data_IF_462397152715
#
_entry.id   IF_462397152715
#
_cell.length_a   1.000
_cell.length_b   1.000
_cell.length_c   1.000
_cell.angle_alpha   90.00
_cell.angle_beta   90.00
_cell.angle_gamma   90.00
#
_symmetry.space_group_name_H-M   'P 1'
#
loop_
_entity.id
_entity.type
_entity.pdbx_description
1 polymer ?
2 polymer ?
3 polymer ?
4 non-polymer ?
5 non-polymer ?
6 non-polymer ?
7 water ?
#
loop_
_entity_poly.entity_id
_entity_poly.type
_entity_poly.pdbx_seq_one_letter_code
_entity_poly.pdbx_strand_id
2 'polydeoxyribonucleotide' '(DC)(DT)(DG)(DC)(DC)(DT)(DC)(DG)(DG)(DG)(DC)(DA)(DC)' ?
3 'polydeoxyribonucleotide' '(DG)(DT)(DG)(DC)(DC)(DC)(DG)(DA)(DG)(DG)(DC)(DA)(DG)' ?
#
# COMPACT_ATOMS: atom_id res chain seq x y z
N UNK A 3 18.73 -21.06 -6.64
CA UNK A 3 17.62 -20.87 -7.59
C UNK A 3 16.46 -21.80 -7.23
N UNK A 4 15.24 -21.30 -7.38
CA UNK A 4 14.04 -22.17 -7.27
C UNK A 4 14.19 -23.29 -8.30
N UNK A 5 13.97 -24.50 -7.88
CA UNK A 5 13.93 -25.65 -8.81
C UNK A 5 12.99 -25.30 -9.96
N UNK A 6 13.48 -25.31 -11.22
CA UNK A 6 12.65 -25.00 -12.37
C UNK A 6 11.39 -25.86 -12.49
N UNK A 7 11.40 -27.06 -11.93
CA UNK A 7 10.21 -27.98 -11.93
C UNK A 7 9.08 -27.38 -11.06
N UNK A 8 9.41 -26.43 -10.18
CA UNK A 8 8.45 -25.80 -9.23
C UNK A 8 8.04 -24.40 -9.69
N UNK A 9 8.51 -23.97 -10.85
CA UNK A 9 8.21 -22.64 -11.41
C UNK A 9 7.20 -22.83 -12.52
N UNK A 10 6.07 -22.19 -12.39
CA UNK A 10 5.02 -22.30 -13.42
C UNK A 10 5.41 -21.40 -14.59
N UNK A 11 5.73 -20.13 -14.34
CA UNK A 11 6.16 -19.16 -15.40
C UNK A 11 6.84 -17.98 -14.75
N UNK A 12 7.36 -17.03 -15.54
CA UNK A 12 7.94 -15.77 -15.03
C UNK A 12 7.10 -14.63 -15.57
N UNK A 13 6.85 -13.59 -14.79
CA UNK A 13 5.85 -12.55 -15.12
C UNK A 13 6.56 -11.21 -14.94
N UNK A 14 6.50 -10.35 -15.96
CA UNK A 14 7.07 -9.00 -15.86
C UNK A 14 6.22 -8.16 -14.89
N UNK A 15 6.89 -7.45 -13.97
CA UNK A 15 6.29 -6.54 -12.99
C UNK A 15 5.37 -5.54 -13.70
N UNK A 16 4.17 -5.32 -13.15
CA UNK A 16 3.19 -4.32 -13.63
C UNK A 16 3.57 -2.91 -13.22
N UNK A 17 4.44 -2.70 -12.22
CA UNK A 17 4.68 -1.36 -11.64
C UNK A 17 6.13 -0.93 -11.85
N UNK A 18 6.90 -1.71 -12.62
CA UNK A 18 8.30 -1.40 -12.96
C UNK A 18 8.39 -0.35 -14.07
N UNK A 19 9.17 0.71 -13.87
CA UNK A 19 9.49 1.68 -14.93
C UNK A 19 10.83 1.28 -15.58
N UNK A 20 10.90 1.28 -16.91
CA UNK A 20 12.14 1.12 -17.70
C UNK A 20 12.93 -0.12 -17.23
N UNK A 21 12.26 -1.28 -17.16
CA UNK A 21 12.86 -2.63 -16.96
C UNK A 21 13.65 -2.68 -15.67
N UNK A 22 13.19 -2.00 -14.61
CA UNK A 22 13.92 -1.89 -13.32
C UNK A 22 13.98 -3.25 -12.59
N UNK A 23 13.10 -4.22 -12.89
CA UNK A 23 13.07 -5.52 -12.15
C UNK A 23 13.17 -6.69 -13.11
N UNK A 24 13.81 -7.78 -12.69
CA UNK A 24 13.74 -9.09 -13.41
C UNK A 24 12.31 -9.58 -13.36
N UNK A 25 11.90 -10.35 -14.37
CA UNK A 25 10.60 -11.04 -14.33
C UNK A 25 10.53 -11.72 -12.97
N UNK A 26 9.34 -11.74 -12.37
CA UNK A 26 9.09 -12.44 -11.11
C UNK A 26 8.83 -13.90 -11.46
N UNK A 27 9.44 -14.83 -10.75
CA UNK A 27 9.03 -16.26 -10.84
C UNK A 27 7.67 -16.49 -10.18
N UNK A 28 6.79 -17.17 -10.86
CA UNK A 28 5.52 -17.62 -10.26
C UNK A 28 5.60 -19.14 -10.08
N UNK A 29 5.67 -19.58 -8.83
CA UNK A 29 5.74 -21.03 -8.49
C UNK A 29 4.39 -21.68 -8.72
N UNK A 30 4.45 -22.99 -8.90
CA UNK A 30 3.22 -23.82 -8.92
C UNK A 30 2.42 -23.56 -7.63
N UNK A 31 3.10 -23.45 -6.48
CA UNK A 31 2.50 -23.22 -5.15
C UNK A 31 1.65 -21.94 -5.21
N UNK A 32 2.21 -20.87 -5.81
CA UNK A 32 1.50 -19.56 -5.96
C UNK A 32 0.27 -19.77 -6.83
N UNK A 33 0.41 -20.47 -7.95
CA UNK A 33 -0.75 -20.74 -8.83
C UNK A 33 -1.81 -21.50 -8.02
N UNK A 34 -1.41 -22.47 -7.23
CA UNK A 34 -2.37 -23.29 -6.46
C UNK A 34 -3.09 -22.37 -5.45
N UNK A 35 -2.35 -21.46 -4.81
CA UNK A 35 -2.98 -20.41 -3.93
C UNK A 35 -4.07 -19.63 -4.65
N UNK A 36 -3.80 -19.12 -5.85
CA UNK A 36 -4.80 -18.34 -6.62
C UNK A 36 -6.03 -19.20 -6.98
N UNK A 37 -5.85 -20.49 -7.26
CA UNK A 37 -6.96 -21.35 -7.76
C UNK A 37 -7.78 -21.91 -6.60
N UNK A 38 -7.28 -21.81 -5.38
CA UNK A 38 -7.91 -22.42 -4.18
C UNK A 38 -8.67 -21.35 -3.43
N UNK A 39 -9.56 -21.74 -2.49
CA UNK A 39 -10.22 -20.77 -1.62
C UNK A 39 -9.13 -19.95 -0.94
N UNK A 40 -9.36 -18.66 -0.61
CA UNK A 40 -10.67 -18.01 -0.80
C UNK A 40 -10.95 -17.40 -2.17
N UNK A 41 -9.94 -17.25 -3.03
CA UNK A 41 -10.20 -16.50 -4.26
C UNK A 41 -10.80 -17.41 -5.34
N UNK A 42 -10.34 -18.64 -5.49
CA UNK A 42 -10.81 -19.54 -6.59
C UNK A 42 -10.83 -18.81 -7.95
N UNK A 43 -9.70 -18.23 -8.36
CA UNK A 43 -9.65 -17.53 -9.67
C UNK A 43 -9.96 -18.53 -10.79
N UNK A 44 -10.59 -18.06 -11.87
CA UNK A 44 -10.79 -18.89 -13.08
C UNK A 44 -9.66 -18.63 -14.07
N UNK A 45 -9.71 -19.30 -15.21
CA UNK A 45 -8.60 -19.32 -16.19
C UNK A 45 -8.40 -17.91 -16.68
N UNK A 46 -9.50 -17.20 -16.84
CA UNK A 46 -9.43 -15.84 -17.43
C UNK A 46 -8.72 -14.85 -16.48
N UNK A 47 -9.04 -14.90 -15.19
CA UNK A 47 -8.41 -14.01 -14.19
C UNK A 47 -6.95 -14.44 -13.98
N UNK A 48 -6.69 -15.75 -13.90
CA UNK A 48 -5.32 -16.28 -13.70
C UNK A 48 -4.47 -15.87 -14.89
N UNK A 49 -5.05 -15.95 -16.12
CA UNK A 49 -4.33 -15.47 -17.31
C UNK A 49 -3.94 -14.01 -17.19
N UNK A 50 -4.82 -13.17 -16.62
CA UNK A 50 -4.43 -11.75 -16.37
C UNK A 50 -3.29 -11.64 -15.35
N UNK A 51 -3.35 -12.40 -14.29
CA UNK A 51 -2.33 -12.35 -13.22
C UNK A 51 -1.00 -12.74 -13.85
N UNK A 52 -1.03 -13.72 -14.76
CA UNK A 52 0.21 -14.24 -15.43
C UNK A 52 0.56 -13.40 -16.62
N UNK A 53 -0.24 -12.37 -16.90
CA UNK A 53 -0.03 -11.48 -18.07
C UNK A 53 0.20 -12.27 -19.36
N UNK A 54 -0.71 -13.21 -19.66
CA UNK A 54 -0.67 -14.00 -20.92
C UNK A 54 -1.60 -13.34 -21.95
N UNK A 55 -1.15 -13.38 -23.21
CA UNK A 55 -1.91 -12.97 -24.41
C UNK A 55 -3.30 -13.60 -24.40
N UNK A 56 -4.36 -12.85 -24.71
CA UNK A 56 -5.72 -13.42 -24.85
C UNK A 56 -5.83 -13.97 -26.28
N UNK A 57 -5.19 -15.12 -26.52
CA UNK A 57 -5.07 -15.70 -27.89
C UNK A 57 -6.22 -16.69 -28.10
N UNK A 58 -6.35 -17.15 -29.34
CA UNK A 58 -7.37 -18.18 -29.66
C UNK A 58 -7.04 -19.40 -28.81
N UNK A 59 -8.04 -19.92 -28.11
CA UNK A 59 -7.93 -21.08 -27.18
C UNK A 59 -6.93 -20.80 -26.05
N UNK A 60 -6.81 -19.54 -25.59
CA UNK A 60 -5.85 -19.21 -24.51
C UNK A 60 -6.26 -19.87 -23.23
N UNK A 61 -7.57 -19.89 -22.95
CA UNK A 61 -8.16 -20.54 -21.76
C UNK A 61 -7.80 -22.02 -21.73
N UNK A 62 -7.96 -22.69 -22.85
CA UNK A 62 -7.76 -24.15 -23.01
C UNK A 62 -6.29 -24.48 -22.79
N UNK A 63 -5.36 -23.82 -23.47
CA UNK A 63 -3.90 -24.04 -23.28
C UNK A 63 -3.48 -23.80 -21.83
N UNK A 64 -4.03 -22.76 -21.16
CA UNK A 64 -3.69 -22.50 -19.73
C UNK A 64 -4.17 -23.72 -18.93
N UNK A 65 -5.41 -24.16 -19.14
CA UNK A 65 -5.99 -25.30 -18.38
C UNK A 65 -5.22 -26.60 -18.66
N UNK A 66 -4.76 -26.83 -19.88
CA UNK A 66 -3.88 -27.99 -20.21
C UNK A 66 -2.53 -27.85 -19.50
N UNK A 67 -1.90 -26.67 -19.50
CA UNK A 67 -0.64 -26.42 -18.76
C UNK A 67 -0.87 -26.78 -17.28
N UNK A 68 -2.02 -26.37 -16.72
CA UNK A 68 -2.34 -26.59 -15.29
C UNK A 68 -2.54 -28.10 -15.05
N UNK A 69 -3.24 -28.83 -15.93
CA UNK A 69 -3.38 -30.31 -15.76
C UNK A 69 -2.01 -31.01 -15.78
N UNK A 70 -1.10 -30.61 -16.66
CA UNK A 70 0.26 -31.24 -16.70
C UNK A 70 0.98 -31.13 -15.33
N UNK A 71 0.71 -30.13 -14.48
CA UNK A 71 1.37 -30.01 -13.15
C UNK A 71 0.46 -30.50 -12.01
N UNK A 72 -0.70 -31.10 -12.33
CA UNK A 72 -1.60 -31.71 -11.34
C UNK A 72 -2.70 -30.78 -10.83
N UNK A 73 -2.86 -29.56 -11.33
CA UNK A 73 -3.94 -28.64 -10.87
C UNK A 73 -5.12 -28.68 -11.84
N UNK A 74 -6.28 -29.02 -11.36
CA UNK A 74 -7.50 -29.18 -12.19
C UNK A 74 -8.24 -27.85 -12.04
N UNK A 75 -8.35 -27.09 -13.11
CA UNK A 75 -9.16 -25.86 -13.19
C UNK A 75 -10.33 -26.09 -14.14
N UNK A 76 -11.57 -26.38 -13.65
CA UNK A 76 -12.71 -26.59 -14.56
C UNK A 76 -12.95 -25.36 -15.45
N UNK A 77 -13.26 -25.62 -16.71
CA UNK A 77 -13.50 -24.58 -17.74
C UNK A 77 -14.73 -23.73 -17.34
N UNK A 78 -15.68 -24.23 -16.54
CA UNK A 78 -16.94 -23.51 -16.24
C UNK A 78 -16.89 -22.75 -14.91
N UNK A 79 -15.74 -22.76 -14.21
CA UNK A 79 -15.59 -22.05 -12.92
C UNK A 79 -16.07 -20.60 -13.06
N UNK A 80 -16.90 -20.18 -12.10
CA UNK A 80 -17.50 -18.82 -12.09
C UNK A 80 -16.38 -17.77 -11.96
N UNK A 81 -16.61 -16.61 -12.58
CA UNK A 81 -15.72 -15.43 -12.56
C UNK A 81 -15.87 -14.67 -11.21
N UNK A 82 -14.83 -14.70 -10.35
CA UNK A 82 -14.76 -13.93 -9.09
C UNK A 82 -15.06 -12.43 -9.39
N UNK A 83 -16.08 -11.86 -8.74
CA UNK A 83 -16.47 -10.42 -8.83
C UNK A 83 -15.87 -9.61 -7.66
N UNK A 84 -15.30 -10.25 -6.61
CA UNK A 84 -14.60 -9.55 -5.48
C UNK A 84 -13.09 -9.46 -5.80
N UNK A 85 -12.72 -8.98 -6.96
CA UNK A 85 -11.29 -8.79 -7.32
C UNK A 85 -11.01 -7.34 -6.99
N UNK A 86 -9.80 -7.04 -6.53
CA UNK A 86 -9.33 -5.68 -6.24
C UNK A 86 -8.11 -5.48 -7.12
N UNK A 87 -7.53 -4.30 -7.04
CA UNK A 87 -6.30 -4.03 -7.78
C UNK A 87 -5.19 -4.94 -7.25
N UNK A 88 -5.27 -5.39 -5.99
CA UNK A 88 -4.23 -6.28 -5.38
C UNK A 88 -4.29 -7.67 -6.06
N UNK A 89 -5.45 -8.11 -6.51
CA UNK A 89 -5.66 -9.42 -7.21
C UNK A 89 -4.81 -9.50 -8.49
N UNK A 90 -4.40 -8.38 -9.09
CA UNK A 90 -3.59 -8.36 -10.33
C UNK A 90 -2.17 -8.83 -10.05
N UNK A 91 -1.71 -8.78 -8.81
CA UNK A 91 -0.28 -8.86 -8.53
C UNK A 91 0.19 -10.32 -8.41
N UNK A 92 1.36 -10.59 -8.94
CA UNK A 92 2.12 -11.80 -8.53
C UNK A 92 2.74 -11.50 -7.17
N UNK A 93 2.92 -12.53 -6.37
CA UNK A 93 3.40 -12.44 -4.97
C UNK A 93 4.72 -11.68 -4.90
N UNK A 94 5.66 -11.93 -5.81
CA UNK A 94 6.94 -11.26 -5.73
C UNK A 94 6.73 -9.74 -5.88
N UNK A 95 5.84 -9.28 -6.73
CA UNK A 95 5.62 -7.82 -6.92
C UNK A 95 4.79 -7.25 -5.76
N UNK A 96 3.86 -8.02 -5.21
CA UNK A 96 3.05 -7.63 -4.04
C UNK A 96 3.99 -7.36 -2.88
N UNK A 97 4.95 -8.23 -2.62
CA UNK A 97 5.87 -8.02 -1.48
C UNK A 97 6.77 -6.84 -1.83
N UNK A 98 7.24 -6.76 -3.07
CA UNK A 98 8.14 -5.66 -3.46
C UNK A 98 7.37 -4.33 -3.27
N UNK A 99 6.08 -4.30 -3.62
CA UNK A 99 5.32 -3.05 -3.44
C UNK A 99 5.24 -2.71 -1.95
N UNK A 100 5.01 -3.70 -1.11
CA UNK A 100 4.97 -3.46 0.36
C UNK A 100 6.32 -2.97 0.87
N UNK A 101 7.41 -3.54 0.38
CA UNK A 101 8.79 -3.11 0.76
C UNK A 101 9.01 -1.65 0.34
N UNK A 102 8.58 -1.28 -0.85
CA UNK A 102 8.77 0.11 -1.31
C UNK A 102 7.89 1.03 -0.46
N UNK A 103 6.65 0.62 -0.12
CA UNK A 103 5.77 1.43 0.75
C UNK A 103 6.47 1.66 2.10
N UNK A 104 7.05 0.60 2.65
CA UNK A 104 7.86 0.66 3.89
C UNK A 104 9.02 1.62 3.80
N UNK A 105 9.69 1.60 2.65
CA UNK A 105 10.82 2.50 2.35
C UNK A 105 10.35 3.97 2.31
N UNK A 106 9.24 4.30 1.64
CA UNK A 106 8.77 5.70 1.62
C UNK A 106 8.18 6.09 2.98
N UNK A 107 7.55 5.20 3.71
CA UNK A 107 7.09 5.51 5.08
C UNK A 107 8.28 5.80 6.01
N UNK A 108 9.41 5.11 5.81
CA UNK A 108 10.61 5.27 6.66
C UNK A 108 11.35 6.54 6.26
N UNK A 109 11.50 6.84 4.98
CA UNK A 109 12.43 7.87 4.44
C UNK A 109 11.71 9.13 3.94
N UNK A 110 10.41 9.10 3.57
CA UNK A 110 9.80 10.33 2.97
C UNK A 110 8.62 10.79 3.82
N UNK A 111 8.03 9.99 4.70
CA UNK A 111 6.89 10.44 5.52
C UNK A 111 7.37 11.54 6.48
N UNK A 112 6.73 12.72 6.57
CA UNK A 112 7.30 13.80 7.39
C UNK A 112 6.95 13.63 8.87
N UNK A 113 7.52 12.61 9.51
CA UNK A 113 7.17 12.24 10.90
C UNK A 113 7.44 13.41 11.86
N UNK A 114 8.54 14.13 11.68
CA UNK A 114 8.92 15.26 12.58
C UNK A 114 7.92 16.41 12.42
N UNK A 115 7.59 16.80 11.19
CA UNK A 115 6.65 17.92 11.00
C UNK A 115 5.27 17.53 11.57
N UNK A 116 4.82 16.30 11.35
CA UNK A 116 3.52 15.80 11.86
C UNK A 116 3.56 15.81 13.41
N UNK A 117 4.66 15.33 14.01
CA UNK A 117 4.87 15.36 15.48
C UNK A 117 4.71 16.82 15.99
N UNK A 118 5.38 17.76 15.34
CA UNK A 118 5.36 19.18 15.77
C UNK A 118 3.97 19.73 15.64
N UNK A 119 3.24 19.42 14.57
CA UNK A 119 1.88 19.92 14.39
C UNK A 119 0.98 19.31 15.47
N UNK A 120 1.03 18.02 15.67
CA UNK A 120 0.04 17.40 16.57
C UNK A 120 0.42 17.76 18.03
N UNK A 121 1.70 17.86 18.37
CA UNK A 121 2.09 18.30 19.73
C UNK A 121 1.49 19.71 19.95
N UNK A 122 1.54 20.58 18.95
CA UNK A 122 1.02 21.95 19.06
C UNK A 122 -0.48 21.96 19.24
N UNK A 123 -1.24 20.99 18.72
CA UNK A 123 -2.70 20.98 18.95
C UNK A 123 -2.98 20.61 20.42
N UNK A 124 -2.05 19.95 21.11
CA UNK A 124 -2.26 19.49 22.50
C UNK A 124 -1.08 19.98 23.31
N UNK A 125 -0.90 21.28 23.39
CA UNK A 125 0.32 21.93 23.97
C UNK A 125 0.04 22.63 25.31
N UNK A 126 -1.18 22.61 25.84
CA UNK A 126 -1.48 23.08 27.23
C UNK A 126 -0.60 22.35 28.26
N UNK A 127 0.10 23.08 29.18
CA UNK A 127 0.87 22.43 30.26
C UNK A 127 0.14 21.32 31.00
N UNK A 128 -1.17 21.50 31.17
CA UNK A 128 -1.97 20.61 32.05
C UNK A 128 -2.23 19.30 31.30
N UNK A 129 -1.86 19.13 30.03
CA UNK A 129 -2.14 17.81 29.38
C UNK A 129 -0.84 17.12 28.95
N UNK A 130 0.34 17.64 29.33
CA UNK A 130 1.60 17.16 28.71
C UNK A 130 1.97 15.83 29.33
N UNK A 131 1.61 15.57 30.59
CA UNK A 131 1.95 14.26 31.24
C UNK A 131 1.02 13.20 30.63
N UNK A 132 -0.27 13.49 30.51
CA UNK A 132 -1.21 12.51 29.91
C UNK A 132 -0.82 12.23 28.44
N UNK A 133 -0.50 13.26 27.66
CA UNK A 133 -0.12 13.09 26.23
C UNK A 133 1.11 12.18 26.17
N UNK A 134 2.14 12.45 26.96
CA UNK A 134 3.35 11.58 26.99
C UNK A 134 2.92 10.14 27.24
N UNK A 135 2.08 9.90 28.24
CA UNK A 135 1.71 8.49 28.57
C UNK A 135 0.89 7.90 27.42
N UNK A 136 0.02 8.69 26.78
CA UNK A 136 -0.80 8.16 25.65
C UNK A 136 0.13 7.82 24.48
N UNK A 137 1.09 8.67 24.16
CA UNK A 137 2.09 8.41 23.10
C UNK A 137 2.85 7.13 23.40
N UNK A 138 3.37 6.98 24.62
CA UNK A 138 4.10 5.74 25.03
C UNK A 138 3.20 4.49 24.96
N UNK A 139 1.96 4.57 25.43
CA UNK A 139 1.04 3.41 25.34
C UNK A 139 0.81 3.07 23.86
N UNK A 140 0.69 4.07 22.99
CA UNK A 140 0.41 3.86 21.54
C UNK A 140 1.58 3.07 20.94
N UNK A 141 2.80 3.46 21.28
CA UNK A 141 4.06 2.80 20.79
C UNK A 141 4.04 1.36 21.22
N UNK A 142 3.69 1.07 22.48
CA UNK A 142 3.77 -0.31 22.96
C UNK A 142 2.69 -1.18 22.30
N UNK A 143 1.46 -0.68 22.19
CA UNK A 143 0.35 -1.48 21.62
C UNK A 143 0.65 -1.73 20.13
N UNK A 144 1.08 -0.70 19.41
CA UNK A 144 1.43 -0.82 17.96
C UNK A 144 2.57 -1.81 17.77
N UNK A 145 3.59 -1.81 18.64
CA UNK A 145 4.75 -2.73 18.49
C UNK A 145 4.29 -4.16 18.71
N UNK A 146 3.45 -4.38 19.72
CA UNK A 146 2.89 -5.73 19.98
C UNK A 146 2.10 -6.18 18.73
N UNK A 147 1.32 -5.28 18.13
CA UNK A 147 0.47 -5.58 16.95
C UNK A 147 1.36 -5.98 15.75
N UNK A 148 2.37 -5.17 15.41
CA UNK A 148 3.30 -5.47 14.28
C UNK A 148 4.18 -6.70 14.59
N UNK A 149 4.54 -6.92 15.87
CA UNK A 149 5.27 -8.14 16.28
C UNK A 149 4.44 -9.37 15.96
N UNK A 150 3.13 -9.34 16.21
CA UNK A 150 2.29 -10.51 15.84
C UNK A 150 2.32 -10.68 14.31
N UNK A 151 2.16 -9.59 13.55
CA UNK A 151 2.10 -9.73 12.09
C UNK A 151 3.45 -10.29 11.59
N UNK A 152 4.59 -9.90 12.18
CA UNK A 152 5.94 -10.37 11.78
C UNK A 152 6.11 -11.87 12.04
N UNK A 153 5.24 -12.48 12.82
CA UNK A 153 5.34 -13.91 13.15
C UNK A 153 4.52 -14.73 12.18
N UNK A 154 3.78 -14.09 11.26
CA UNK A 154 3.05 -14.76 10.15
C UNK A 154 4.05 -15.66 9.43
N UNK A 155 3.73 -16.91 9.18
CA UNK A 155 4.57 -17.81 8.36
C UNK A 155 3.71 -18.40 7.26
N UNK A 156 2.78 -17.61 6.68
CA UNK A 156 2.03 -17.93 5.46
C UNK A 156 3.00 -18.34 4.36
N UNK A 157 2.76 -19.45 3.64
CA UNK A 157 3.50 -19.76 2.42
C UNK A 157 3.45 -18.58 1.42
N UNK A 158 4.58 -18.26 0.81
CA UNK A 158 4.76 -17.20 -0.23
C UNK A 158 5.90 -17.67 -1.11
N UNK A 159 5.91 -17.31 -2.39
CA UNK A 159 6.95 -17.80 -3.31
C UNK A 159 7.04 -19.33 -3.23
N UNK A 160 8.26 -19.87 -3.17
CA UNK A 160 8.48 -21.31 -2.97
C UNK A 160 8.69 -21.62 -1.49
N UNK A 161 8.39 -20.68 -0.59
CA UNK A 161 8.60 -20.82 0.88
C UNK A 161 7.38 -21.48 1.57
N UNK A 162 7.58 -22.55 2.34
CA UNK A 162 6.54 -23.14 3.22
C UNK A 162 7.16 -23.36 4.59
N UNK A 163 7.40 -22.28 5.35
CA UNK A 163 8.10 -22.42 6.61
C UNK A 163 7.18 -23.07 7.64
N UNK A 164 7.82 -23.60 8.70
CA UNK A 164 7.11 -24.18 9.86
C UNK A 164 6.44 -23.01 10.59
N UNK A 165 5.15 -23.13 10.94
CA UNK A 165 4.46 -22.06 11.66
C UNK A 165 5.05 -21.89 13.06
N UNK A 166 5.17 -20.65 13.53
CA UNK A 166 5.55 -20.39 14.95
C UNK A 166 4.32 -19.96 15.76
N UNK A 167 3.22 -19.55 15.14
CA UNK A 167 1.93 -19.25 15.80
C UNK A 167 1.05 -20.49 15.82
N UNK A 168 0.14 -20.56 16.79
CA UNK A 168 -0.93 -21.59 16.87
C UNK A 168 -1.77 -21.53 15.59
N UNK A 169 -2.32 -22.68 15.15
CA UNK A 169 -3.00 -22.75 13.87
C UNK A 169 -4.19 -21.82 13.65
N UNK A 170 -4.96 -21.50 14.70
CA UNK A 170 -6.12 -20.61 14.61
C UNK A 170 -5.73 -19.23 14.08
N UNK A 171 -4.87 -18.51 14.78
CA UNK A 171 -4.47 -17.13 14.37
C UNK A 171 -3.67 -17.21 13.04
N UNK A 172 -2.85 -18.25 12.86
CA UNK A 172 -2.03 -18.42 11.62
C UNK A 172 -2.98 -18.56 10.44
N UNK A 173 -4.04 -19.36 10.61
CA UNK A 173 -5.11 -19.52 9.61
C UNK A 173 -5.68 -18.15 9.18
N UNK A 174 -6.03 -17.31 10.15
CA UNK A 174 -6.64 -15.98 9.90
C UNK A 174 -5.59 -15.08 9.18
N UNK A 175 -4.34 -15.07 9.65
CA UNK A 175 -3.31 -14.27 8.97
C UNK A 175 -3.14 -14.78 7.53
N UNK A 176 -3.16 -16.10 7.32
CA UNK A 176 -3.00 -16.67 5.96
C UNK A 176 -4.17 -16.18 5.07
N UNK A 177 -5.37 -16.13 5.60
CA UNK A 177 -6.51 -15.60 4.83
C UNK A 177 -6.16 -14.20 4.27
N UNK A 178 -5.58 -13.33 5.08
CA UNK A 178 -5.26 -11.93 4.66
C UNK A 178 -4.12 -11.96 3.64
N UNK A 179 -3.12 -12.86 3.82
CA UNK A 179 -2.04 -13.12 2.83
C UNK A 179 -2.66 -13.51 1.47
N UNK A 180 -3.62 -14.43 1.45
CA UNK A 180 -4.16 -14.99 0.20
C UNK A 180 -4.96 -13.93 -0.55
N UNK A 181 -5.79 -13.11 0.13
CA UNK A 181 -6.65 -12.15 -0.63
C UNK A 181 -5.79 -10.97 -1.11
N UNK A 182 -4.68 -10.70 -0.46
CA UNK A 182 -3.80 -9.54 -0.81
C UNK A 182 -2.56 -10.00 -1.59
N UNK A 183 -2.36 -11.30 -1.84
CA UNK A 183 -1.20 -11.84 -2.59
C UNK A 183 0.11 -11.54 -1.87
N UNK A 184 0.07 -11.43 -0.55
CA UNK A 184 1.27 -11.18 0.27
C UNK A 184 1.50 -9.72 0.61
N UNK A 185 0.76 -8.80 0.01
CA UNK A 185 0.90 -7.35 0.27
C UNK A 185 0.47 -6.97 1.68
N UNK A 186 -0.63 -7.57 2.17
CA UNK A 186 -1.48 -7.04 3.28
C UNK A 186 -0.71 -6.77 4.58
N UNK A 187 -0.17 -7.81 5.20
CA UNK A 187 0.41 -7.69 6.54
C UNK A 187 1.69 -6.86 6.49
N UNK A 188 2.58 -7.05 5.48
CA UNK A 188 3.73 -6.16 5.34
C UNK A 188 3.36 -4.69 5.07
N UNK A 189 2.32 -4.45 4.25
CA UNK A 189 1.89 -3.06 3.98
C UNK A 189 1.34 -2.44 5.28
N UNK A 190 0.58 -3.18 6.07
CA UNK A 190 0.07 -2.67 7.36
C UNK A 190 1.30 -2.33 8.23
N UNK A 191 2.28 -3.24 8.34
CA UNK A 191 3.56 -2.94 9.09
C UNK A 191 4.27 -1.73 8.50
N UNK A 192 4.30 -1.58 7.18
CA UNK A 192 4.94 -0.40 6.57
C UNK A 192 4.26 0.86 7.11
N UNK A 193 2.93 0.97 7.06
CA UNK A 193 2.23 2.21 7.47
C UNK A 193 2.49 2.48 8.96
N UNK A 194 2.52 1.42 9.76
CA UNK A 194 2.65 1.55 11.23
C UNK A 194 4.07 2.02 11.55
N UNK A 195 5.05 1.90 10.65
CA UNK A 195 6.39 2.50 10.87
C UNK A 195 6.29 4.01 10.73
N UNK A 196 5.49 4.54 9.80
CA UNK A 196 5.23 6.00 9.70
C UNK A 196 4.59 6.47 11.02
N UNK A 197 3.60 5.75 11.53
CA UNK A 197 2.94 6.12 12.83
C UNK A 197 4.00 6.04 13.95
N UNK A 198 4.80 4.96 14.03
CA UNK A 198 5.81 4.76 15.09
C UNK A 198 6.80 5.91 15.03
N UNK A 199 7.17 6.35 13.83
CA UNK A 199 8.17 7.43 13.66
C UNK A 199 7.55 8.72 14.18
N UNK A 200 6.27 8.97 13.87
CA UNK A 200 5.55 10.14 14.40
C UNK A 200 5.59 10.14 15.94
N UNK A 201 5.32 9.00 16.56
CA UNK A 201 5.26 8.83 18.04
C UNK A 201 6.65 9.08 18.66
N UNK A 202 7.72 8.54 18.05
CA UNK A 202 9.11 8.80 18.45
C UNK A 202 9.38 10.29 18.34
N UNK A 203 9.05 10.89 17.21
CA UNK A 203 9.40 12.32 17.04
C UNK A 203 8.54 13.17 18.00
N UNK A 204 7.30 12.78 18.32
CA UNK A 204 6.42 13.58 19.21
C UNK A 204 7.04 13.52 20.62
N UNK A 205 7.51 12.34 21.04
CA UNK A 205 8.09 12.14 22.39
C UNK A 205 9.41 12.93 22.47
N UNK A 206 10.21 12.92 21.40
CA UNK A 206 11.51 13.63 21.38
C UNK A 206 11.27 15.12 21.35
N UNK A 207 10.25 15.63 20.64
CA UNK A 207 10.02 17.10 20.56
C UNK A 207 9.51 17.60 21.94
N UNK A 208 8.75 16.77 22.65
CA UNK A 208 8.36 17.12 24.05
C UNK A 208 9.61 17.14 24.94
N UNK A 209 10.45 16.10 24.88
CA UNK A 209 11.71 15.99 25.65
C UNK A 209 12.61 17.20 25.41
N UNK A 210 12.69 17.67 24.18
CA UNK A 210 13.62 18.74 23.77
C UNK A 210 12.89 20.06 23.59
N UNK A 211 11.70 20.19 24.15
CA UNK A 211 10.93 21.44 23.99
C UNK A 211 11.76 22.63 24.43
N UNK A 212 12.51 22.53 25.53
CA UNK A 212 13.27 23.73 26.00
C UNK A 212 14.27 24.15 24.93
N UNK A 213 15.09 23.22 24.44
CA UNK A 213 16.22 23.57 23.55
C UNK A 213 15.64 24.00 22.20
N UNK A 214 14.50 23.45 21.80
CA UNK A 214 13.79 23.84 20.56
C UNK A 214 13.35 25.31 20.62
N UNK A 215 12.80 25.79 21.73
CA UNK A 215 12.65 27.26 21.95
C UNK A 215 13.97 27.73 22.59
N UNK B 3 -16.57 15.27 -15.38
CA UNK B 3 -15.60 15.34 -16.53
C UNK B 3 -14.62 16.55 -16.35
N UNK B 4 -13.32 16.28 -16.43
CA UNK B 4 -12.26 17.32 -16.57
C UNK B 4 -12.42 18.02 -17.94
N UNK B 5 -12.24 19.32 -17.97
CA UNK B 5 -12.10 20.12 -19.20
C UNK B 5 -11.10 19.42 -20.14
N UNK B 6 -11.50 19.02 -21.37
CA UNK B 6 -10.58 18.33 -22.26
C UNK B 6 -9.29 19.12 -22.57
N UNK B 7 -9.32 20.45 -22.52
CA UNK B 7 -8.15 21.36 -22.65
C UNK B 7 -7.10 21.07 -21.57
N UNK B 8 -7.50 20.49 -20.43
CA UNK B 8 -6.61 20.18 -19.28
C UNK B 8 -6.12 18.73 -19.30
N UNK B 9 -6.64 17.87 -20.18
CA UNK B 9 -6.28 16.43 -20.28
C UNK B 9 -5.10 16.25 -21.23
N UNK B 10 -3.97 15.77 -20.71
CA UNK B 10 -2.76 15.55 -21.51
C UNK B 10 -2.98 14.23 -22.25
N UNK B 11 -3.43 13.19 -21.55
CA UNK B 11 -3.71 11.91 -22.23
C UNK B 11 -4.46 11.03 -21.25
N UNK B 12 -4.90 9.88 -21.71
CA UNK B 12 -5.60 8.85 -20.92
C UNK B 12 -4.69 7.66 -20.84
N UNK B 13 -4.65 6.97 -19.71
CA UNK B 13 -3.67 5.86 -19.49
C UNK B 13 -4.42 4.70 -18.90
N UNK B 14 -4.27 3.50 -19.45
CA UNK B 14 -4.92 2.32 -18.89
C UNK B 14 -4.28 2.01 -17.55
N UNK B 15 -5.08 1.58 -16.56
CA UNK B 15 -4.55 1.23 -15.26
C UNK B 15 -3.59 0.04 -15.40
N UNK B 16 -2.55 0.00 -14.55
CA UNK B 16 -1.54 -1.09 -14.50
C UNK B 16 -2.01 -2.29 -13.69
N UNK B 17 -3.00 -2.12 -12.83
CA UNK B 17 -3.35 -3.13 -11.81
C UNK B 17 -4.77 -3.66 -12.01
N UNK B 18 -5.37 -3.41 -13.16
CA UNK B 18 -6.75 -3.89 -13.50
C UNK B 18 -6.67 -5.27 -14.16
N UNK B 19 -7.57 -6.18 -13.82
CA UNK B 19 -7.73 -7.48 -14.50
C UNK B 19 -8.98 -7.38 -15.38
N UNK B 20 -8.90 -7.93 -16.58
CA UNK B 20 -10.04 -8.08 -17.55
C UNK B 20 -10.80 -6.76 -17.70
N UNK B 21 -10.10 -5.65 -17.97
CA UNK B 21 -10.67 -4.36 -18.42
C UNK B 21 -11.75 -3.95 -17.42
N UNK B 22 -11.41 -4.16 -16.15
CA UNK B 22 -12.20 -3.79 -14.95
C UNK B 22 -12.36 -2.25 -14.85
N UNK B 23 -11.38 -1.45 -15.30
CA UNK B 23 -11.39 0.03 -15.15
C UNK B 23 -11.34 0.71 -16.53
N UNK B 24 -12.05 1.85 -16.70
CA UNK B 24 -11.89 2.80 -17.85
C UNK B 24 -10.47 3.41 -17.71
N UNK B 25 -9.87 3.85 -18.81
CA UNK B 25 -8.55 4.46 -18.76
C UNK B 25 -8.59 5.62 -17.74
N UNK B 26 -7.50 5.98 -17.09
CA UNK B 26 -7.45 7.18 -16.22
C UNK B 26 -7.09 8.39 -17.04
N UNK B 27 -7.72 9.52 -16.76
CA UNK B 27 -7.28 10.80 -17.35
C UNK B 27 -6.05 11.30 -16.59
N UNK B 28 -5.07 11.75 -17.34
CA UNK B 28 -3.86 12.40 -16.79
C UNK B 28 -3.89 13.85 -17.26
N UNK B 29 -3.99 14.76 -16.31
CA UNK B 29 -4.07 16.20 -16.55
C UNK B 29 -2.71 16.81 -16.72
N UNK B 30 -2.72 18.03 -17.29
CA UNK B 30 -1.53 18.89 -17.43
C UNK B 30 -0.95 19.12 -16.03
N UNK B 31 -1.82 19.40 -15.06
CA UNK B 31 -1.40 19.68 -13.68
C UNK B 31 -0.65 18.45 -13.12
N UNK B 32 -1.11 17.23 -13.41
CA UNK B 32 -0.45 16.00 -12.93
C UNK B 32 0.92 15.89 -13.61
N UNK B 33 0.99 16.07 -14.92
CA UNK B 33 2.29 15.99 -15.63
C UNK B 33 3.22 17.03 -15.03
N UNK B 34 2.73 18.25 -14.81
CA UNK B 34 3.57 19.32 -14.23
C UNK B 34 4.11 18.88 -12.86
N UNK B 35 3.31 18.17 -12.06
CA UNK B 35 3.84 17.68 -10.75
C UNK B 35 5.00 16.69 -11.00
N UNK B 36 4.86 15.78 -11.96
CA UNK B 36 5.90 14.73 -12.19
C UNK B 36 7.20 15.36 -12.70
N UNK B 37 7.09 16.46 -13.46
CA UNK B 37 8.24 17.16 -14.09
C UNK B 37 8.95 18.09 -13.10
N UNK B 38 8.33 18.39 -11.97
CA UNK B 38 8.85 19.40 -11.01
C UNK B 38 9.43 18.71 -9.79
N UNK B 39 10.17 19.45 -8.95
CA UNK B 39 10.72 18.86 -7.73
C UNK B 39 9.55 18.31 -6.92
N UNK B 40 9.74 17.23 -6.14
CA UNK B 40 11.04 16.63 -5.89
C UNK B 40 11.46 15.58 -6.93
N UNK B 41 10.55 15.10 -7.78
CA UNK B 41 10.91 13.98 -8.69
C UNK B 41 11.72 14.43 -9.90
N UNK B 42 11.28 15.49 -10.58
CA UNK B 42 11.87 15.97 -11.86
C UNK B 42 12.06 14.77 -12.80
N UNK B 43 10.98 14.06 -13.12
CA UNK B 43 11.08 12.95 -14.08
C UNK B 43 11.55 13.49 -15.44
N UNK B 44 12.22 12.66 -16.22
CA UNK B 44 12.66 13.02 -17.59
C UNK B 44 11.70 12.40 -18.60
N UNK B 45 11.96 12.60 -19.87
CA UNK B 45 11.08 12.10 -20.96
C UNK B 45 10.88 10.59 -20.84
N UNK B 46 11.96 9.84 -20.68
CA UNK B 46 11.91 8.37 -20.62
C UNK B 46 11.04 7.90 -19.44
N UNK B 47 11.26 8.45 -18.25
CA UNK B 47 10.47 8.00 -17.06
C UNK B 47 8.99 8.41 -17.22
N UNK B 48 8.73 9.64 -17.62
CA UNK B 48 7.34 10.12 -17.80
C UNK B 48 6.67 9.29 -18.91
N UNK B 49 7.39 8.96 -20.00
CA UNK B 49 6.83 8.10 -21.06
C UNK B 49 6.33 6.80 -20.45
N UNK B 50 7.07 6.27 -19.47
CA UNK B 50 6.68 5.02 -18.78
C UNK B 50 5.43 5.23 -17.92
N UNK B 51 5.37 6.33 -17.18
CA UNK B 51 4.19 6.63 -16.33
C UNK B 51 2.93 6.72 -17.23
N UNK B 52 3.11 7.30 -18.42
CA UNK B 52 2.04 7.53 -19.43
C UNK B 52 1.87 6.30 -20.30
N UNK B 53 2.59 5.22 -20.04
CA UNK B 53 2.47 3.95 -20.80
C UNK B 53 2.48 4.20 -22.33
N UNK B 54 3.51 4.86 -22.85
CA UNK B 54 3.68 5.20 -24.28
C UNK B 54 4.75 4.27 -24.84
N UNK B 55 4.56 3.84 -26.08
CA UNK B 55 5.54 3.02 -26.83
C UNK B 55 6.94 3.62 -26.73
N UNK B 56 7.94 2.76 -26.52
CA UNK B 56 9.36 3.16 -26.64
C UNK B 56 9.75 3.11 -28.13
N UNK B 57 9.68 4.25 -28.81
CA UNK B 57 9.91 4.38 -30.27
C UNK B 57 11.16 5.20 -30.48
N UNK B 58 11.68 5.20 -31.70
CA UNK B 58 12.92 5.94 -32.01
C UNK B 58 12.65 7.44 -31.74
N UNK B 59 13.51 8.18 -31.03
CA UNK B 59 13.10 9.58 -30.70
C UNK B 59 11.65 9.66 -30.15
N UNK B 60 11.20 8.75 -29.29
CA UNK B 60 9.89 8.92 -28.60
C UNK B 60 9.99 10.03 -27.57
N UNK B 61 11.18 10.16 -26.97
CA UNK B 61 11.63 11.24 -26.09
C UNK B 61 11.28 12.58 -26.71
N UNK B 62 11.63 12.73 -27.99
CA UNK B 62 11.52 14.00 -28.72
C UNK B 62 10.04 14.26 -28.97
N UNK B 63 9.25 13.26 -29.36
CA UNK B 63 7.78 13.46 -29.53
C UNK B 63 7.14 13.91 -28.22
N UNK B 64 7.43 13.21 -27.13
CA UNK B 64 6.82 13.58 -25.82
C UNK B 64 7.24 15.01 -25.45
N UNK B 65 8.52 15.37 -25.63
CA UNK B 65 8.99 16.72 -25.24
C UNK B 65 8.29 17.79 -26.09
N UNK B 66 8.05 17.53 -27.37
CA UNK B 66 7.28 18.47 -28.23
C UNK B 66 5.80 18.50 -27.83
N UNK B 67 5.17 17.37 -27.47
CA UNK B 67 3.78 17.38 -26.94
C UNK B 67 3.72 18.29 -25.67
N UNK B 68 4.72 18.19 -24.77
CA UNK B 68 4.74 18.97 -23.50
C UNK B 68 4.90 20.46 -23.84
N UNK B 69 5.88 20.81 -24.67
CA UNK B 69 6.10 22.20 -25.17
C UNK B 69 4.79 22.81 -25.70
N UNK B 70 3.95 22.08 -26.43
CA UNK B 70 2.73 22.66 -27.02
C UNK B 70 1.75 23.10 -25.93
N UNK B 71 1.74 22.41 -24.76
CA UNK B 71 0.76 22.72 -23.68
C UNK B 71 1.46 23.46 -22.54
N UNK B 72 2.64 24.01 -22.82
CA UNK B 72 3.31 24.97 -21.94
C UNK B 72 4.19 24.34 -20.86
N UNK B 73 4.67 23.10 -21.01
CA UNK B 73 5.66 22.56 -20.04
C UNK B 73 6.99 22.33 -20.74
N UNK B 74 8.08 22.75 -20.14
CA UNK B 74 9.41 22.67 -20.80
C UNK B 74 10.15 21.48 -20.18
N UNK B 75 10.44 20.46 -20.98
CA UNK B 75 11.20 19.28 -20.51
C UNK B 75 12.47 19.22 -21.35
N UNK B 76 13.63 19.65 -20.82
CA UNK B 76 14.88 19.62 -21.60
C UNK B 76 15.26 18.18 -22.01
N UNK B 77 15.88 18.03 -23.17
CA UNK B 77 16.36 16.73 -23.71
C UNK B 77 17.42 16.15 -22.77
N UNK B 78 18.15 16.98 -22.08
CA UNK B 78 19.34 16.54 -21.33
C UNK B 78 19.00 16.21 -19.89
N UNK B 79 17.73 16.08 -19.51
CA UNK B 79 17.43 15.95 -18.07
C UNK B 79 17.79 14.51 -17.64
N UNK B 80 18.50 14.39 -16.53
CA UNK B 80 18.95 13.09 -16.02
C UNK B 80 17.73 12.34 -15.47
N UNK B 81 17.90 11.05 -15.30
CA UNK B 81 16.91 10.18 -14.62
C UNK B 81 16.84 10.58 -13.14
N UNK B 82 15.65 10.45 -12.58
CA UNK B 82 15.36 10.84 -11.20
C UNK B 82 16.22 9.97 -10.27
N UNK B 83 16.60 10.58 -9.17
CA UNK B 83 17.41 10.00 -8.08
C UNK B 83 16.62 8.93 -7.31
N UNK B 84 15.29 9.03 -7.14
CA UNK B 84 14.56 8.07 -6.25
C UNK B 84 13.31 7.61 -6.98
N UNK B 85 13.32 6.37 -7.46
CA UNK B 85 12.23 5.71 -8.22
C UNK B 85 11.83 4.50 -7.38
N UNK B 86 10.56 4.35 -7.10
CA UNK B 86 9.98 3.13 -6.51
C UNK B 86 8.89 2.59 -7.42
N UNK B 87 8.21 1.55 -6.99
CA UNK B 87 7.10 1.03 -7.80
C UNK B 87 5.99 2.10 -7.77
N UNK B 88 5.93 2.95 -6.74
CA UNK B 88 4.84 3.96 -6.68
C UNK B 88 5.04 5.00 -7.78
N UNK B 89 6.28 5.20 -8.24
CA UNK B 89 6.61 6.18 -9.28
C UNK B 89 5.97 5.81 -10.63
N UNK B 90 5.57 4.57 -10.84
CA UNK B 90 4.89 4.19 -12.09
C UNK B 90 3.45 4.67 -12.15
N UNK B 91 2.84 5.05 -11.03
CA UNK B 91 1.36 5.19 -10.97
C UNK B 91 0.91 6.55 -11.49
N UNK B 92 -0.18 6.52 -12.25
CA UNK B 92 -0.97 7.77 -12.48
C UNK B 92 -1.76 8.03 -11.19
N UNK B 93 -1.98 9.32 -10.89
CA UNK B 93 -2.59 9.74 -9.58
C UNK B 93 -3.94 9.06 -9.40
N UNK B 94 -4.76 8.94 -10.44
CA UNK B 94 -6.06 8.27 -10.26
C UNK B 94 -5.88 6.84 -9.75
N UNK B 95 -4.92 6.10 -10.29
CA UNK B 95 -4.79 4.67 -9.94
C UNK B 95 -4.10 4.57 -8.58
N UNK B 96 -3.28 5.56 -8.23
CA UNK B 96 -2.65 5.57 -6.90
C UNK B 96 -3.74 5.70 -5.84
N UNK B 97 -4.65 6.64 -6.04
CA UNK B 97 -5.74 6.89 -5.06
C UNK B 97 -6.64 5.67 -5.01
N UNK B 98 -6.93 5.11 -6.17
CA UNK B 98 -7.81 3.94 -6.28
C UNK B 98 -7.16 2.78 -5.52
N UNK B 99 -5.83 2.61 -5.66
CA UNK B 99 -5.12 1.48 -5.00
C UNK B 99 -5.21 1.67 -3.48
N UNK B 100 -5.03 2.89 -2.97
CA UNK B 100 -5.10 3.19 -1.53
C UNK B 100 -6.52 2.89 -1.01
N UNK B 101 -7.55 3.24 -1.77
CA UNK B 101 -8.97 2.93 -1.40
C UNK B 101 -9.16 1.42 -1.38
N UNK B 102 -8.56 0.71 -2.35
CA UNK B 102 -8.64 -0.76 -2.38
C UNK B 102 -7.96 -1.33 -1.15
N UNK B 103 -6.79 -0.80 -0.79
CA UNK B 103 -6.11 -1.26 0.45
C UNK B 103 -6.99 -0.99 1.68
N UNK B 104 -7.60 0.19 1.77
CA UNK B 104 -8.57 0.47 2.85
C UNK B 104 -9.75 -0.51 2.89
N UNK B 105 -10.32 -0.81 1.72
CA UNK B 105 -11.36 -1.85 1.54
C UNK B 105 -10.88 -3.22 2.06
N UNK B 106 -9.70 -3.69 1.68
CA UNK B 106 -9.29 -5.03 2.16
C UNK B 106 -8.96 -4.96 3.66
N UNK B 107 -8.42 -3.85 4.16
CA UNK B 107 -8.17 -3.76 5.62
C UNK B 107 -9.51 -3.85 6.36
N UNK B 108 -10.53 -3.18 5.88
CA UNK B 108 -11.86 -3.14 6.55
C UNK B 108 -12.53 -4.51 6.43
N UNK B 109 -12.46 -5.19 5.28
CA UNK B 109 -13.31 -6.38 5.03
C UNK B 109 -12.54 -7.69 5.13
N UNK B 110 -11.20 -7.72 5.18
CA UNK B 110 -10.52 -9.04 5.15
C UNK B 110 -9.50 -9.20 6.29
N UNK B 111 -9.04 -8.11 6.90
CA UNK B 111 -8.05 -8.18 7.99
C UNK B 111 -8.73 -8.84 9.18
N UNK B 112 -8.14 -9.88 9.81
CA UNK B 112 -8.84 -10.62 10.87
C UNK B 112 -8.80 -9.92 12.25
N UNK B 113 -9.48 -8.79 12.38
CA UNK B 113 -9.30 -7.90 13.54
C UNK B 113 -9.74 -8.64 14.82
N UNK B 114 -10.80 -9.43 14.73
CA UNK B 114 -11.39 -10.10 15.91
C UNK B 114 -10.44 -11.22 16.35
N UNK B 115 -9.87 -11.99 15.42
CA UNK B 115 -8.98 -13.11 15.78
C UNK B 115 -7.71 -12.50 16.36
N UNK B 116 -7.25 -11.38 15.81
CA UNK B 116 -6.03 -10.72 16.33
C UNK B 116 -6.30 -10.21 17.76
N UNK B 117 -7.43 -9.56 17.99
CA UNK B 117 -7.87 -9.06 19.32
C UNK B 117 -7.90 -10.22 20.36
N UNK B 118 -8.57 -11.33 20.04
CA UNK B 118 -8.69 -12.53 20.94
C UNK B 118 -7.30 -13.04 21.28
N UNK B 119 -6.45 -13.16 20.27
CA UNK B 119 -5.09 -13.71 20.44
C UNK B 119 -4.23 -12.81 21.32
N UNK B 120 -4.16 -11.51 21.03
CA UNK B 120 -3.34 -10.58 21.83
C UNK B 120 -3.98 -10.40 23.23
N UNK B 121 -5.31 -10.33 23.38
CA UNK B 121 -5.90 -10.17 24.74
C UNK B 121 -5.41 -11.38 25.60
N UNK B 122 -5.34 -12.55 24.99
CA UNK B 122 -4.98 -13.83 25.65
C UNK B 122 -3.54 -13.73 26.13
N UNK B 123 -2.68 -12.92 25.51
CA UNK B 123 -1.29 -12.79 26.01
C UNK B 123 -1.30 -11.95 27.30
N UNK B 124 -2.42 -11.35 27.70
CA UNK B 124 -2.48 -10.51 28.94
C UNK B 124 -3.68 -11.01 29.77
N UNK B 125 -3.53 -12.12 30.46
CA UNK B 125 -4.64 -12.75 31.22
C UNK B 125 -4.48 -12.60 32.74
N UNK B 126 -3.49 -11.83 33.22
CA UNK B 126 -3.41 -11.36 34.62
C UNK B 126 -4.62 -10.48 34.92
N UNK B 127 -5.56 -10.90 35.81
CA UNK B 127 -6.71 -10.06 36.20
C UNK B 127 -6.34 -8.65 36.68
N UNK B 128 -5.15 -8.47 37.25
CA UNK B 128 -4.66 -7.16 37.75
C UNK B 128 -4.07 -6.25 36.64
N UNK B 129 -4.03 -6.66 35.36
CA UNK B 129 -3.46 -5.79 34.30
C UNK B 129 -4.58 -5.39 33.31
N UNK B 130 -5.85 -5.78 33.54
CA UNK B 130 -6.92 -5.60 32.55
C UNK B 130 -7.28 -4.11 32.44
N UNK B 131 -7.29 -3.37 33.54
CA UNK B 131 -7.64 -1.94 33.50
C UNK B 131 -6.52 -1.23 32.75
N UNK B 132 -5.26 -1.59 33.03
CA UNK B 132 -4.08 -0.99 32.36
C UNK B 132 -4.16 -1.24 30.84
N UNK B 133 -4.39 -2.46 30.42
CA UNK B 133 -4.45 -2.86 29.00
C UNK B 133 -5.58 -2.05 28.37
N UNK B 134 -6.76 -2.02 29.00
CA UNK B 134 -7.90 -1.26 28.47
C UNK B 134 -7.51 0.20 28.24
N UNK B 135 -6.84 0.86 29.19
CA UNK B 135 -6.43 2.28 29.02
C UNK B 135 -5.38 2.40 27.90
N UNK B 136 -4.48 1.45 27.80
CA UNK B 136 -3.45 1.48 26.71
C UNK B 136 -4.17 1.39 25.36
N UNK B 137 -5.21 0.57 25.26
CA UNK B 137 -5.97 0.37 24.00
C UNK B 137 -6.75 1.64 23.68
N UNK B 138 -7.44 2.23 24.66
CA UNK B 138 -8.20 3.50 24.42
C UNK B 138 -7.19 4.57 24.04
N UNK B 139 -6.07 4.68 24.74
CA UNK B 139 -5.10 5.71 24.39
C UNK B 139 -4.69 5.52 22.91
N UNK B 140 -4.48 4.28 22.47
CA UNK B 140 -3.95 4.00 21.11
C UNK B 140 -5.02 4.46 20.09
N UNK B 141 -6.28 4.13 20.36
CA UNK B 141 -7.41 4.50 19.45
C UNK B 141 -7.46 6.01 19.32
N UNK B 142 -7.30 6.77 20.42
CA UNK B 142 -7.38 8.26 20.32
C UNK B 142 -6.16 8.88 19.60
N UNK B 143 -4.95 8.48 19.95
CA UNK B 143 -3.74 8.99 19.25
C UNK B 143 -3.82 8.68 17.74
N UNK B 144 -4.24 7.48 17.37
CA UNK B 144 -4.26 7.05 15.95
C UNK B 144 -5.32 7.84 15.21
N UNK B 145 -6.44 8.13 15.89
CA UNK B 145 -7.53 8.94 15.29
C UNK B 145 -7.03 10.35 15.02
N UNK B 146 -6.35 10.97 15.99
CA UNK B 146 -5.80 12.33 15.78
C UNK B 146 -4.80 12.30 14.60
N UNK B 147 -3.97 11.26 14.52
CA UNK B 147 -2.96 11.11 13.42
C UNK B 147 -3.68 11.04 12.06
N UNK B 148 -4.65 10.14 11.91
CA UNK B 148 -5.40 9.99 10.63
C UNK B 148 -6.31 11.19 10.36
N UNK B 149 -6.87 11.87 11.38
CA UNK B 149 -7.60 13.15 11.15
C UNK B 149 -6.67 14.18 10.53
N UNK B 150 -5.41 14.26 10.96
CA UNK B 150 -4.48 15.21 10.33
C UNK B 150 -4.27 14.83 8.86
N UNK B 151 -3.95 13.57 8.59
CA UNK B 151 -3.71 13.13 7.17
C UNK B 151 -4.95 13.43 6.31
N UNK B 152 -6.15 13.27 6.85
CA UNK B 152 -7.40 13.54 6.10
C UNK B 152 -7.58 15.04 5.81
N UNK B 153 -6.87 15.93 6.50
CA UNK B 153 -6.96 17.39 6.22
C UNK B 153 -5.94 17.82 5.14
N UNK B 154 -5.14 16.90 4.61
CA UNK B 154 -4.26 17.12 3.44
C UNK B 154 -5.08 17.68 2.27
N UNK B 155 -4.69 18.80 1.67
CA UNK B 155 -5.37 19.37 0.49
C UNK B 155 -4.33 19.53 -0.64
N UNK B 156 -3.33 18.66 -0.67
CA UNK B 156 -2.38 18.55 -1.80
C UNK B 156 -3.14 18.46 -3.10
N UNK B 157 -2.76 19.26 -4.12
CA UNK B 157 -3.34 19.08 -5.45
C UNK B 157 -3.16 17.64 -5.96
N UNK B 158 -4.22 17.08 -6.55
CA UNK B 158 -4.25 15.77 -7.26
C UNK B 158 -5.23 15.93 -8.42
N UNK B 159 -4.97 15.21 -9.49
CA UNK B 159 -5.73 15.37 -10.75
C UNK B 159 -5.78 16.85 -11.11
N UNK B 160 -6.96 17.29 -11.53
CA UNK B 160 -7.20 18.69 -11.93
C UNK B 160 -7.64 19.49 -10.70
N UNK B 161 -7.63 18.95 -9.48
CA UNK B 161 -8.10 19.66 -8.26
C UNK B 161 -6.97 20.46 -7.59
N UNK B 162 -7.29 21.65 -7.10
CA UNK B 162 -6.37 22.50 -6.34
C UNK B 162 -7.23 23.18 -5.27
N UNK B 163 -7.75 22.42 -4.28
CA UNK B 163 -8.57 23.02 -3.22
C UNK B 163 -7.74 23.98 -2.35
N UNK B 164 -8.44 24.95 -1.74
CA UNK B 164 -7.82 25.89 -0.77
C UNK B 164 -7.33 25.06 0.41
N UNK B 165 -6.10 25.24 0.88
CA UNK B 165 -5.64 24.46 2.01
C UNK B 165 -6.43 24.81 3.28
N UNK B 166 -6.65 23.83 4.16
CA UNK B 166 -7.24 24.08 5.49
C UNK B 166 -6.13 24.01 6.54
N UNK B 167 -4.96 23.48 6.21
CA UNK B 167 -3.83 23.42 7.17
C UNK B 167 -2.93 24.62 6.90
N UNK B 168 -2.13 25.00 7.90
CA UNK B 168 -1.11 26.05 7.70
C UNK B 168 -0.11 25.55 6.68
N UNK B 169 0.54 26.50 5.99
CA UNK B 169 1.44 26.21 4.88
C UNK B 169 2.63 25.28 5.20
N UNK B 170 3.21 25.35 6.41
CA UNK B 170 4.36 24.52 6.85
C UNK B 170 4.02 23.03 6.75
N UNK B 171 3.06 22.59 7.54
CA UNK B 171 2.65 21.17 7.59
C UNK B 171 2.08 20.77 6.23
N UNK B 172 1.38 21.68 5.54
CA UNK B 172 0.83 21.31 4.22
C UNK B 172 1.99 21.08 3.24
N UNK B 173 3.09 21.86 3.25
CA UNK B 173 4.21 21.60 2.32
C UNK B 173 4.81 20.23 2.63
N UNK B 174 4.95 19.83 3.90
CA UNK B 174 5.51 18.50 4.22
C UNK B 174 4.54 17.38 3.75
N UNK B 175 3.25 17.49 4.01
CA UNK B 175 2.29 16.46 3.50
C UNK B 175 2.33 16.42 1.95
N UNK B 176 2.47 17.57 1.29
CA UNK B 176 2.54 17.67 -0.19
C UNK B 176 3.79 16.91 -0.69
N UNK B 177 4.91 16.99 0.01
CA UNK B 177 6.13 16.23 -0.33
C UNK B 177 5.81 14.72 -0.38
N UNK B 178 5.15 14.18 0.63
CA UNK B 178 4.78 12.76 0.71
C UNK B 178 3.77 12.42 -0.40
N UNK B 179 2.84 13.34 -0.70
CA UNK B 179 1.93 13.19 -1.87
C UNK B 179 2.74 13.03 -3.18
N UNK B 180 3.69 13.93 -3.43
CA UNK B 180 4.41 13.99 -4.70
C UNK B 180 5.26 12.75 -4.89
N UNK B 181 5.99 12.25 -3.88
CA UNK B 181 6.85 11.06 -4.11
C UNK B 181 5.95 9.84 -4.29
N UNK B 182 4.74 9.84 -3.72
CA UNK B 182 3.89 8.63 -3.74
C UNK B 182 2.79 8.72 -4.82
N UNK B 183 2.66 9.84 -5.53
CA UNK B 183 1.66 10.08 -6.60
C UNK B 183 0.27 10.04 -5.99
N UNK B 184 0.19 10.38 -4.69
CA UNK B 184 -1.08 10.43 -3.98
C UNK B 184 -1.43 9.18 -3.21
N UNK B 185 -0.65 8.12 -3.31
CA UNK B 185 -0.93 6.86 -2.57
C UNK B 185 -0.69 7.02 -1.06
N UNK B 186 0.34 7.78 -0.67
CA UNK B 186 0.98 7.62 0.66
C UNK B 186 0.03 7.81 1.83
N UNK B 187 -0.46 9.03 2.00
CA UNK B 187 -1.30 9.36 3.19
C UNK B 187 -2.58 8.51 3.22
N UNK B 188 -3.35 8.38 2.13
CA UNK B 188 -4.54 7.50 2.21
C UNK B 188 -4.17 6.05 2.47
N UNK B 189 -3.01 5.56 2.01
CA UNK B 189 -2.63 4.15 2.29
C UNK B 189 -2.28 4.01 3.78
N UNK B 190 -1.60 5.01 4.34
CA UNK B 190 -1.29 4.99 5.79
C UNK B 190 -2.64 4.93 6.55
N UNK B 191 -3.63 5.74 6.17
CA UNK B 191 -4.99 5.74 6.80
C UNK B 191 -5.63 4.35 6.63
N UNK B 192 -5.51 3.77 5.44
CA UNK B 192 -6.09 2.44 5.12
C UNK B 192 -5.55 1.47 6.15
N UNK B 193 -4.23 1.46 6.38
CA UNK B 193 -3.64 0.45 7.26
C UNK B 193 -4.10 0.69 8.69
N UNK B 194 -4.16 1.95 9.12
CA UNK B 194 -4.53 2.27 10.51
C UNK B 194 -6.00 1.79 10.74
N UNK B 195 -6.79 1.60 9.70
CA UNK B 195 -8.15 1.02 9.81
C UNK B 195 -8.05 -0.40 10.35
N UNK B 196 -7.09 -1.21 9.89
CA UNK B 196 -6.88 -2.57 10.41
C UNK B 196 -6.54 -2.46 11.91
N UNK B 197 -5.64 -1.55 12.27
CA UNK B 197 -5.21 -1.33 13.69
C UNK B 197 -6.45 -0.92 14.52
N UNK B 198 -7.24 0.03 14.04
CA UNK B 198 -8.38 0.58 14.83
C UNK B 198 -9.43 -0.53 15.02
N UNK B 199 -9.64 -1.40 14.01
CA UNK B 199 -10.62 -2.52 14.10
C UNK B 199 -10.07 -3.52 15.12
N UNK B 200 -8.76 -3.77 15.15
CA UNK B 200 -8.19 -4.65 16.19
C UNK B 200 -8.54 -4.05 17.56
N UNK B 201 -8.20 -2.78 17.77
CA UNK B 201 -8.36 -2.07 19.06
C UNK B 201 -9.85 -2.11 19.46
N UNK B 202 -10.76 -1.86 18.53
CA UNK B 202 -12.21 -1.97 18.82
C UNK B 202 -12.55 -3.38 19.29
N UNK B 203 -12.08 -4.39 18.59
CA UNK B 203 -12.43 -5.80 18.89
C UNK B 203 -11.78 -6.18 20.21
N UNK B 204 -10.61 -5.67 20.51
CA UNK B 204 -9.91 -6.01 21.77
C UNK B 204 -10.72 -5.43 22.95
N UNK B 205 -11.19 -4.18 22.84
CA UNK B 205 -11.98 -3.55 23.94
C UNK B 205 -13.30 -4.34 24.11
N UNK B 206 -13.96 -4.65 22.99
CA UNK B 206 -15.27 -5.37 22.97
C UNK B 206 -15.10 -6.72 23.67
N UNK B 207 -14.02 -7.47 23.39
CA UNK B 207 -13.79 -8.82 23.93
C UNK B 207 -13.48 -8.72 25.44
N UNK B 208 -12.75 -7.67 25.86
CA UNK B 208 -12.42 -7.46 27.30
C UNK B 208 -13.72 -7.19 28.04
N UNK B 209 -14.56 -6.33 27.46
CA UNK B 209 -15.83 -5.83 28.06
C UNK B 209 -16.84 -6.97 28.17
N UNK B 210 -16.68 -8.07 27.44
CA UNK B 210 -17.53 -9.27 27.62
C UNK B 210 -17.19 -9.97 28.94
N UNK B 211 -16.00 -9.78 29.51
CA UNK B 211 -15.61 -10.35 30.83
C UNK B 211 -15.68 -9.27 31.92
#
# INVERSE_FOLDING_TARGET
GGVVNPNEVFCSVPGRLSLLSSTSKYKVTVAEVQRRLSPPECLNASLLGGVLRRAKSKNGGRSLREKLDKIGLNLPAGRRKAANVTLLTSLVEGEAVHLARDFGYVCETEFPAKAVAEFLNRQHSDPNEQVTRKNMLLATKQICKEFTDLLAQDRSPLGNSRPNPILEPGIQSCLTHFNLISHGFGSPAVCAAVTALQNYLTEALKAMDKMYLSNNPNS
GGVVNPNEVFCSVPGRLSLLSSTSKYKVTVAEVQRRLSPPECLNASLLGGVLRRAKSKNGGRSLREKLDKIGLNLPAGRRKAANVTLLTSLVEGEAVHLARDFGYVCETEFPAKAVAEFLNRQHSDPNEQVTRKNMLLATKQICKEFTDLLAQDRSPLGNSRPNPILEPGIQSCLTHFNLISHGFGSPAVCAAVTALQNYLTEALKAMDKMYLSNNPNS
#
